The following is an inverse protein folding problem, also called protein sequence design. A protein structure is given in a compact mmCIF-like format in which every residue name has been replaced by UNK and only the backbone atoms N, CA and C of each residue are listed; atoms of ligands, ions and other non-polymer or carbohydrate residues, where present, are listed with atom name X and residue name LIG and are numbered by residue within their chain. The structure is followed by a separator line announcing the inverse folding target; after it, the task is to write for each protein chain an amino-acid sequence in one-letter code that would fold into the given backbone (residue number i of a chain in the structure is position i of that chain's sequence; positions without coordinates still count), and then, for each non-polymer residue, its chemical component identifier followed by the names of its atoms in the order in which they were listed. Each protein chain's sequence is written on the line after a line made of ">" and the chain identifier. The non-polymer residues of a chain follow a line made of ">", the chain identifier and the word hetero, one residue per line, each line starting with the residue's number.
data_IF_603404117709
#
_entry.id   IF_603404117709
#
_cell.length_a   1.000
_cell.length_b   1.000
_cell.length_c   1.000
_cell.angle_alpha   90.00
_cell.angle_beta   90.00
_cell.angle_gamma   90.00
#
_symmetry.space_group_name_H-M   'P 1'
#
loop_
_entity.id
_entity.type
_entity.pdbx_description
1 polymer ?
#
# COMPACT_ATOMS: atom_id res chain seq x y z
N UNK A 1 -25.10 -9.75 27.24
CA UNK A 1 -24.31 -8.66 27.07
C UNK A 1 -23.97 -8.74 25.64
N UNK A 2 -24.36 -8.31 25.01
CA UNK A 2 -24.70 -7.64 23.35
C UNK A 2 -23.20 -6.63 22.94
N UNK A 3 -22.29 -7.68 22.48
CA UNK A 3 -21.09 -6.75 21.79
C UNK A 3 -21.42 -5.77 20.72
N UNK A 4 -21.50 -4.53 21.07
CA UNK A 4 -21.73 -3.06 20.19
C UNK A 4 -20.23 -3.52 19.39
N UNK A 5 -20.73 -3.66 18.33
CA UNK A 5 -19.88 -3.68 16.97
C UNK A 5 -20.27 -1.95 16.92
N UNK A 6 -19.23 -1.20 17.73
CA UNK A 6 -18.93 -0.04 17.54
C UNK A 6 -17.59 -0.28 15.90
N UNK A 7 -18.48 0.37 15.40
CA UNK A 7 -17.31 0.79 13.50
C UNK A 7 -16.72 1.53 14.12
N UNK A 8 -15.31 1.19 14.54
CA UNK A 8 -14.03 2.01 14.66
C UNK A 8 -13.48 2.64 13.26
N UNK A 9 -14.15 2.22 12.23
CA UNK A 9 -13.65 3.14 11.25
C UNK A 9 -15.09 4.54 10.78
N UNK A 10 -15.64 4.35 11.83
CA UNK A 10 -16.89 5.19 11.06
C UNK A 10 -16.73 6.69 11.41
N UNK A 11 -17.16 7.52 10.45
CA UNK A 11 -16.20 9.02 10.34
C UNK A 11 -14.73 9.41 10.00
N UNK A 12 -13.90 8.22 9.45
CA UNK A 12 -12.86 8.08 9.36
C UNK A 12 -12.62 8.33 7.76
N UNK A 13 -11.44 8.72 7.37
CA UNK A 13 -10.83 8.97 5.75
C UNK A 13 -9.65 8.69 5.55
N UNK A 14 -9.44 8.10 4.46
CA UNK A 14 -8.75 7.17 3.75
C UNK A 14 -8.47 7.66 2.60
N UNK A 15 -7.09 8.07 2.52
CA UNK A 15 -6.32 8.09 0.85
C UNK A 15 -5.71 6.54 0.89
N UNK A 16 -6.05 6.12 -0.21
CA UNK A 16 -5.29 4.71 -1.01
C UNK A 16 -4.98 4.69 -2.24
N UNK A 17 -3.14 4.89 -2.25
CA UNK A 17 -2.78 4.90 -3.26
C UNK A 17 -2.61 3.65 -4.06
N UNK A 18 -2.43 3.72 -5.49
CA UNK A 18 -3.01 2.18 -6.71
C UNK A 18 -4.02 1.90 -5.59
N UNK A 19 -5.39 2.43 -5.44
CA UNK A 19 -6.66 1.95 -5.31
C UNK A 19 -7.01 0.77 -6.45
N UNK A 20 -6.98 1.10 -7.61
CA UNK A 20 -7.62 0.80 -8.60
C UNK A 20 -7.41 -1.55 -9.11
N UNK A 21 -6.60 -2.12 -8.17
CA UNK A 21 -6.23 -3.43 -8.54
C UNK A 21 -5.51 -4.12 -7.12
N UNK A 22 -5.03 -5.43 -6.80
CA UNK A 22 -4.95 -5.78 -6.12
C UNK A 22 -5.10 -5.49 -4.79
N UNK A 23 -3.68 -5.55 -4.50
CA UNK A 23 -3.73 -5.11 -2.27
C UNK A 23 -4.65 -3.72 -2.35
N UNK A 24 -3.61 -2.54 -3.17
CA UNK A 24 -5.04 -1.24 -3.35
C UNK A 24 -6.51 -1.28 -3.34
N UNK A 25 -7.24 -2.18 -4.28
CA UNK A 25 -8.51 -2.65 -3.95
C UNK A 25 -9.24 -3.09 -3.14
N UNK A 26 -8.63 -3.99 -2.74
CA UNK A 26 -9.06 -5.13 -1.26
C UNK A 26 -8.73 -3.94 -0.12
N UNK A 27 -7.53 -3.15 -0.11
CA UNK A 27 -7.61 -2.11 1.26
C UNK A 27 -8.73 -0.89 0.64
N UNK A 28 -8.95 -0.42 0.19
CA UNK A 28 -10.05 0.69 -0.18
C UNK A 28 -11.06 -0.20 0.19
N UNK A 29 -11.66 -1.26 -0.30
CA UNK A 29 -13.19 -1.96 0.15
C UNK A 29 -13.06 -2.22 1.43
N UNK A 30 -12.01 -2.67 2.02
CA UNK A 30 -11.94 -3.21 3.40
C UNK A 30 -12.24 -1.98 4.83
N UNK A 31 -11.39 -1.05 4.26
CA UNK A 31 -11.44 0.39 4.76
C UNK A 31 -12.76 0.58 4.90
N UNK A 32 -13.54 0.88 3.84
CA UNK A 32 -15.09 1.14 3.36
C UNK A 32 -15.81 0.43 4.34
N UNK A 33 -15.87 -1.09 3.96
CA UNK A 33 -16.76 -1.98 4.74
C UNK A 33 -16.47 -1.67 6.41
N UNK A 34 -14.90 -1.36 7.04
CA UNK A 34 -14.89 -0.57 8.23
C UNK A 34 -15.72 0.59 8.69
N UNK A 35 -16.52 1.16 7.77
CA UNK A 35 -17.20 2.36 8.31
C UNK A 35 -16.65 3.78 7.34
N UNK A 36 -14.76 3.97 7.09
CA UNK A 36 -14.47 4.72 6.90
C UNK A 36 -14.84 5.17 5.32
N UNK A 37 -14.49 6.59 4.82
CA UNK A 37 -14.26 7.27 3.40
C UNK A 37 -13.48 6.66 3.09
N UNK A 38 -13.32 6.65 1.29
CA UNK A 38 -12.00 6.39 1.17
C UNK A 38 -12.19 7.18 -0.24
N UNK A 39 -10.76 7.96 -0.23
CA UNK A 39 -9.97 8.55 -1.45
C UNK A 39 -9.43 7.18 -2.15
N UNK A 40 -9.36 6.69 -3.46
CA UNK A 40 -8.80 5.64 -3.98
C UNK A 40 -8.24 6.52 -5.50
N UNK A 41 -6.54 6.51 -5.55
CA UNK A 41 -6.12 7.01 -6.35
C UNK A 41 -5.23 5.87 -7.25
N UNK A 42 -5.20 6.37 -8.31
CA UNK A 42 -4.39 5.78 -9.26
C UNK A 42 -4.24 6.38 -10.84
N UNK A 43 -3.53 5.93 -11.99
CA UNK A 43 -3.80 6.52 -13.14
C UNK A 43 -4.88 6.08 -14.56
N UNK A 44 -5.70 4.97 -13.72
CA UNK A 44 -6.54 4.72 -14.89
C UNK A 44 -7.85 4.75 -14.30
N UNK A 45 -9.15 5.29 -14.88
CA UNK A 45 -10.43 5.81 -14.29
C UNK A 45 -11.01 4.29 -14.27
N UNK A 46 -11.56 3.19 -14.63
CA UNK A 46 -11.94 2.39 -15.53
C UNK A 46 -11.72 1.32 -14.10
N UNK A 47 -10.34 1.53 -13.63
CA UNK A 47 -10.04 0.41 -12.25
C UNK A 47 -10.36 0.77 -11.25
N UNK A 48 -10.32 2.41 -10.92
CA UNK A 48 -11.11 3.05 -9.49
C UNK A 48 -11.98 3.15 -10.06
N UNK A 49 -13.20 3.47 -10.54
CA UNK A 49 -14.78 2.86 -10.81
C UNK A 49 -15.01 1.76 -10.36
N UNK A 50 -14.32 0.74 -10.71
CA UNK A 50 -14.31 -0.64 -10.67
C UNK A 50 -13.96 -0.66 -9.00
N UNK A 51 -13.28 0.00 -8.37
CA UNK A 51 -12.84 -0.29 -6.68
C UNK A 51 -14.34 0.08 -6.20
N UNK A 52 -14.52 1.65 -6.89
CA UNK A 52 -15.80 2.03 -5.90
C UNK A 52 -17.23 1.81 -6.24
N UNK A 53 -17.53 0.53 -7.61
CA UNK A 53 -18.72 -0.09 -7.31
C UNK A 53 -19.20 -0.48 -6.40
N UNK A 54 -20.35 0.04 -5.99
CA UNK A 54 -21.08 -0.88 -4.32
C UNK A 54 -20.84 -0.38 -3.33
N UNK A 55 -19.80 0.42 -3.68
CA UNK A 55 -19.63 1.39 -2.23
C UNK A 55 -19.54 2.85 -1.78
N UNK A 56 -20.36 2.82 -1.53
CA UNK A 56 -21.03 4.66 -1.46
C UNK A 56 -19.86 5.62 -1.09
N UNK A 57 -19.26 4.88 0.00
CA UNK A 57 -17.84 6.15 1.03
C UNK A 57 -16.92 5.97 -0.19
N UNK A 58 -16.83 5.05 -1.28
CA UNK A 58 -15.53 5.37 -1.82
C UNK A 58 -15.39 6.10 -2.93
N UNK A 59 -14.47 7.21 -3.05
CA UNK A 59 -14.53 8.23 -4.20
C UNK A 59 -13.58 7.83 -5.04
N UNK A 60 -12.95 8.60 -6.20
CA UNK A 60 -12.21 8.53 -6.71
C UNK A 60 -11.15 9.18 -7.54
N UNK A 61 -10.00 9.52 -7.84
CA UNK A 61 -9.22 10.49 -8.41
C UNK A 61 -8.14 9.70 -8.99
N UNK A 62 -8.31 10.33 -10.48
CA UNK A 62 -7.18 10.21 -11.58
C UNK A 62 -6.16 10.58 -11.45
N UNK A 63 -5.20 10.25 -10.91
CA UNK A 63 -3.83 11.21 -10.47
C UNK A 63 -2.37 10.38 -11.24
N UNK A 64 -1.35 10.67 -11.70
CA UNK A 64 -0.20 10.21 -11.73
C UNK A 64 0.63 10.90 -10.26
N UNK A 65 1.36 9.42 -9.60
CA UNK A 65 2.06 10.11 -8.31
C UNK A 65 3.32 11.21 -8.58
N UNK A 66 3.88 10.73 -9.85
CA UNK A 66 5.18 11.37 -10.50
C UNK A 66 5.00 12.64 -10.89
N UNK A 67 3.26 13.26 -10.72
CA UNK A 67 3.31 14.19 -11.35
C UNK A 67 4.06 15.62 -10.22
N UNK A 68 4.40 16.25 -10.20
CA UNK A 68 4.70 17.69 -9.20
C UNK A 68 3.86 18.27 -8.45
N UNK A 69 2.33 18.01 -9.01
CA UNK A 69 1.36 18.89 -8.36
C UNK A 69 0.14 17.92 -7.39
N UNK A 70 1.34 16.38 -7.93
CA UNK A 70 0.28 14.70 -7.44
C UNK A 70 0.16 15.38 -5.74
N UNK A 71 1.17 15.39 -4.96
CA UNK A 71 0.78 15.71 -3.58
C UNK A 71 0.16 16.31 -3.33
N UNK A 72 -0.13 17.55 -3.23
CA UNK A 72 -1.26 18.61 -3.18
C UNK A 72 -2.33 18.16 -3.32
N UNK A 73 -3.05 18.10 -4.67
CA UNK A 73 -3.98 17.65 -5.42
C UNK A 73 -4.48 16.89 -4.81
N UNK A 74 -3.66 15.83 -4.60
CA UNK A 74 -4.43 14.51 -3.85
C UNK A 74 -4.88 14.85 -2.47
N UNK A 75 -4.01 15.50 -1.35
CA UNK A 75 -4.35 15.64 -0.11
C UNK A 75 -5.60 16.70 0.05
N UNK A 76 -5.65 18.42 -1.01
CA UNK A 76 -6.93 18.70 -1.85
C UNK A 76 -8.07 18.49 -1.93
N UNK A 77 -7.95 17.05 -2.42
CA UNK A 77 -9.47 16.57 -3.20
C UNK A 77 -9.92 15.75 -1.86
N UNK A 78 -9.08 14.85 -1.00
CA UNK A 78 -9.45 14.30 0.55
C UNK A 78 -9.90 15.32 1.58
N UNK A 79 -9.30 16.40 1.49
CA UNK A 79 -10.11 17.34 2.48
C UNK A 79 -11.46 17.90 1.69
N UNK A 80 -11.43 17.95 0.40
CA UNK A 80 -12.64 19.03 -0.19
C UNK A 80 -13.85 17.84 -0.17
N UNK A 81 -13.51 16.41 -0.74
CA UNK A 81 -14.32 15.70 -0.51
C UNK A 81 -15.11 15.27 1.25
N UNK A 82 -14.00 15.50 2.32
CA UNK A 82 -14.16 14.45 3.38
C UNK A 82 -14.21 15.63 4.75
N UNK A 83 -13.36 16.51 4.34
CA UNK A 83 -13.02 17.67 5.43
C UNK A 83 -11.95 17.29 6.20
N UNK A 84 -11.28 15.90 6.14
CA UNK A 84 -10.41 15.81 6.99
C UNK A 84 -9.55 14.02 6.61
N UNK A 85 -8.38 13.97 6.85
CA UNK A 85 -7.60 12.69 6.32
C UNK A 85 -7.17 12.10 7.61
N UNK A 86 -7.52 10.97 7.75
CA UNK A 86 -6.75 10.10 9.29
C UNK A 86 -6.37 8.91 8.88
N UNK A 87 -5.98 8.44 7.71
CA UNK A 87 -5.07 7.26 7.34
C UNK A 87 -4.66 7.66 5.85
N UNK A 88 -3.40 7.48 5.86
CA UNK A 88 -2.97 7.54 4.03
C UNK A 88 -2.00 5.97 3.78
N UNK A 89 -2.61 5.14 3.30
CA UNK A 89 -1.76 4.05 2.51
C UNK A 89 -1.17 4.50 1.18
N UNK A 90 0.11 4.11 1.74
CA UNK A 90 0.90 4.24 0.35
C UNK A 90 1.13 2.81 -0.09
N UNK A 91 0.27 2.41 -1.07
CA UNK A 91 0.24 0.81 -1.74
C UNK A 91 0.87 1.14 -3.12
N UNK A 92 0.27 2.26 -3.92
CA UNK A 92 1.06 2.43 -5.43
C UNK A 92 2.91 1.83 -5.47
N UNK A 93 2.75 1.04 -6.46
CA UNK A 93 4.41 0.70 -6.56
C UNK A 93 4.14 0.14 -8.51
N UNK A 94 5.60 0.69 -8.79
CA UNK A 94 5.89 0.28 -9.94
C UNK A 94 7.23 -0.95 -9.72
N UNK A 95 6.78 -1.94 -10.38
CA UNK A 95 7.99 -3.46 -10.54
C UNK A 95 7.81 -3.38 -11.66
N UNK A 96 9.88 -3.59 -12.17
CA UNK A 96 10.29 -3.95 -13.19
C UNK A 96 11.52 -5.13 -13.40
N UNK A 97 10.76 -6.06 -13.40
CA UNK A 97 12.27 -7.23 -12.93
C UNK A 97 12.75 -6.93 -14.15
N UNK A 98 13.89 -7.02 -14.01
CA UNK A 98 14.91 -7.29 -15.30
C UNK A 98 16.45 -7.30 -15.09
N UNK A 99 17.00 -8.08 -16.01
CA UNK A 99 18.93 -8.33 -15.60
C UNK A 99 19.12 -7.10 -15.42
N UNK A 100 20.08 -7.14 -14.15
CA UNK A 100 20.92 -5.54 -14.06
C UNK A 100 21.83 -4.81 -15.42
N UNK A 101 22.07 -5.88 -16.12
CA UNK A 101 22.66 -5.34 -17.05
C UNK A 101 21.75 -4.33 -18.03
N UNK A 102 20.50 -4.42 -18.06
CA UNK A 102 19.18 -4.12 -18.95
C UNK A 102 18.80 -2.58 -18.32
N UNK A 103 19.38 -2.62 -16.82
CA UNK A 103 18.84 -1.32 -16.19
C UNK A 103 18.67 -0.10 -17.08
N UNK A 104 17.80 0.63 -17.24
CA UNK A 104 17.95 2.30 -18.10
C UNK A 104 17.63 3.21 -16.95
N UNK A 105 18.14 4.16 -17.20
CA UNK A 105 17.85 5.28 -16.28
C UNK A 105 16.51 5.55 -16.32
N UNK A 106 15.54 5.70 -17.45
CA UNK A 106 14.30 5.61 -17.29
C UNK A 106 13.37 4.91 -16.54
N UNK A 107 14.00 3.69 -16.40
CA UNK A 107 13.26 2.59 -15.66
C UNK A 107 13.70 3.13 -14.32
N UNK A 108 15.10 3.33 -13.33
CA UNK A 108 15.13 3.84 -12.11
C UNK A 108 14.66 4.80 -11.93
N UNK A 109 14.82 5.93 -12.73
CA UNK A 109 13.81 7.14 -12.66
C UNK A 109 12.28 6.56 -11.69
N UNK A 110 11.79 5.56 -13.26
CA UNK A 110 9.83 5.46 -13.07
C UNK A 110 10.15 5.02 -11.29
N UNK A 111 10.68 3.58 -10.87
CA UNK A 111 10.90 2.84 -9.71
C UNK A 111 11.68 3.96 -8.58
N UNK A 112 12.08 4.74 -8.57
CA UNK A 112 12.53 5.56 -7.36
C UNK A 112 11.80 6.65 -7.65
N UNK A 113 10.96 7.60 -8.36
CA UNK A 113 10.11 8.42 -8.16
C UNK A 113 8.44 8.13 -7.67
N UNK A 114 8.26 6.56 -8.40
CA UNK A 114 6.83 6.33 -7.93
C UNK A 114 7.14 5.18 -6.34
N UNK A 115 8.07 4.44 -6.23
CA UNK A 115 7.86 3.98 -4.77
C UNK A 115 8.69 4.52 -4.00
N UNK A 116 9.19 5.31 -4.11
CA UNK A 116 10.35 6.22 -2.69
C UNK A 116 9.48 7.69 -2.97
N UNK A 117 10.34 8.24 -3.91
CA UNK A 117 9.94 9.99 -2.96
C UNK A 117 8.17 10.58 -3.49
N UNK A 118 7.64 9.88 -4.27
CA UNK A 118 5.88 9.88 -3.81
C UNK A 118 5.46 10.01 -2.40
N UNK A 119 6.25 8.61 -2.07
CA UNK A 119 5.33 8.28 -0.54
C UNK A 119 5.85 9.51 0.02
N UNK A 120 7.08 9.57 0.28
CA UNK A 120 7.81 10.90 0.99
C UNK A 120 6.70 12.20 0.73
N UNK A 121 6.95 12.45 -0.45
CA UNK A 121 5.93 13.88 -1.04
C UNK A 121 4.64 14.06 -0.58
N UNK A 122 3.70 12.90 -0.91
CA UNK A 122 2.66 12.86 -0.31
C UNK A 122 2.35 12.43 0.86
N UNK A 123 2.98 12.12 2.12
CA UNK A 123 3.39 12.08 3.57
C UNK A 123 3.54 13.82 3.95
N UNK A 124 4.51 13.88 3.35
CA UNK A 124 4.72 15.84 3.67
C UNK A 124 3.73 16.73 3.12
N UNK A 125 3.02 16.65 1.91
CA UNK A 125 2.01 17.27 1.80
C UNK A 125 0.50 17.48 2.78
N UNK A 126 0.30 15.87 3.37
CA UNK A 126 -0.80 15.24 3.81
C UNK A 126 -0.23 15.50 5.43
N UNK A 127 0.89 16.24 6.10
CA UNK A 127 1.16 15.92 7.18
C UNK A 127 -0.05 17.18 7.93
N UNK A 128 -0.17 18.06 7.52
CA UNK A 128 -1.43 19.22 8.70
C UNK A 128 -1.98 18.37 8.72
N UNK A 129 -3.12 17.42 7.89
CA UNK A 129 -3.87 17.08 8.15
C UNK A 129 -4.20 16.09 8.97
N UNK A 130 -3.16 15.11 8.61
CA UNK A 130 -2.76 13.68 9.56
C UNK A 130 -2.49 14.27 11.24
N UNK A 131 -1.74 15.33 11.44
CA UNK A 131 -1.55 15.68 12.46
C UNK A 131 -2.85 16.12 13.46
N UNK A 132 -4.02 17.08 12.63
CA UNK A 132 -5.37 17.42 13.20
C UNK A 132 -5.66 16.41 13.19
N UNK A 133 -5.66 15.15 12.77
CA UNK A 133 -6.55 13.62 12.71
C UNK A 133 -6.09 12.83 14.26
N UNK A 134 -4.10 12.90 13.85
CA UNK A 134 -3.64 11.82 14.97
C UNK A 134 -3.69 10.84 14.12
N UNK A 135 -3.49 10.89 12.86
CA UNK A 135 -3.46 9.90 11.69
C UNK A 135 -2.76 8.71 11.90
N UNK A 136 -2.90 7.85 10.58
CA UNK A 136 -1.85 6.81 10.51
C UNK A 136 -1.62 6.83 8.94
N UNK A 137 -0.01 6.60 8.79
CA UNK A 137 0.69 6.55 7.49
C UNK A 137 0.99 5.23 8.07
N UNK A 138 -0.08 4.51 6.57
CA UNK A 138 0.85 3.07 6.44
C UNK A 138 1.64 2.72 4.58
N UNK A 139 2.52 2.10 5.42
CA UNK A 139 3.30 1.75 3.73
C UNK A 139 2.93 0.00 3.74
N UNK A 140 2.78 -0.09 2.09
CA UNK A 140 3.12 -1.78 1.62
C UNK A 140 4.34 -1.78 1.02
N UNK A 141 5.20 -2.94 1.59
CA UNK A 141 6.68 -3.08 1.67
C UNK A 141 5.82 -3.83 0.46
N UNK A 142 7.36 -4.84 1.02
CA UNK A 142 7.59 -6.53 0.34
C UNK A 142 8.11 -6.97 1.24
N UNK A 143 7.45 -8.72 1.51
CA UNK A 143 8.48 -9.63 2.03
C UNK A 143 9.81 -9.97 2.03
N UNK A 144 10.23 -9.81 0.13
CA UNK A 144 11.37 -10.09 -0.44
C UNK A 144 12.44 -9.13 0.47
N UNK A 145 12.42 -8.12 1.36
CA UNK A 145 13.45 -7.32 1.42
C UNK A 145 13.71 -7.66 3.24
N UNK A 146 12.21 -8.49 3.74
CA UNK A 146 12.90 -9.00 5.03
C UNK A 146 13.59 -9.98 5.33
N UNK A 147 14.06 -11.10 4.75
CA UNK A 147 14.46 -11.41 5.07
C UNK A 147 16.16 -11.70 3.86
N UNK A 148 17.11 -12.80 3.96
CA UNK A 148 18.41 -12.29 3.58
C UNK A 148 18.41 -12.79 1.80
N UNK A 149 17.13 -13.56 1.58
CA UNK A 149 16.91 -14.15 0.26
C UNK A 149 17.34 -12.99 -0.79
N UNK A 150 18.11 -13.05 -2.08
CA UNK A 150 18.62 -12.52 -3.17
C UNK A 150 17.43 -12.74 -4.14
N UNK A 151 16.70 -11.90 -4.85
CA UNK A 151 15.83 -12.09 -5.90
C UNK A 151 16.69 -11.06 -7.40
N UNK A 152 16.69 -12.03 -7.93
CA UNK A 152 17.82 -11.71 -9.51
C UNK A 152 16.38 -10.47 -10.22
N UNK A 153 17.00 -9.83 -10.84
CA UNK A 153 16.14 -8.75 -11.39
C UNK A 153 15.34 -7.83 -10.59
N UNK A 154 15.69 -7.49 -9.04
CA UNK A 154 14.74 -7.33 -8.50
C UNK A 154 15.47 -5.61 -7.86
N UNK A 155 16.57 -5.30 -8.24
CA UNK A 155 17.45 -4.54 -7.47
C UNK A 155 16.91 -3.42 -6.96
N UNK A 156 16.76 -2.26 -8.45
CA UNK A 156 16.15 -1.24 -8.19
C UNK A 156 14.58 -1.46 -6.95
N UNK A 157 13.81 -2.20 -7.48
CA UNK A 157 12.46 -2.41 -6.62
C UNK A 157 13.32 -2.81 -5.34
N UNK A 158 13.77 -3.51 -5.13
CA UNK A 158 14.20 -3.80 -3.63
C UNK A 158 14.70 -3.26 -2.91
N UNK A 159 15.51 -2.11 -3.21
CA UNK A 159 16.26 -0.80 -2.87
C UNK A 159 15.22 0.11 -2.39
N UNK A 160 14.35 0.41 -3.23
CA UNK A 160 13.23 1.43 -3.17
C UNK A 160 12.10 0.78 -1.69
N UNK A 161 12.04 -0.67 -1.41
CA UNK A 161 11.26 -1.35 -0.72
C UNK A 161 12.03 -1.01 0.79
N UNK A 162 13.14 -1.76 1.02
CA UNK A 162 14.13 -1.49 1.99
C UNK A 162 14.36 0.23 2.06
N UNK A 163 14.43 1.07 1.57
CA UNK A 163 14.25 2.43 1.69
C UNK A 163 12.56 2.88 2.77
N UNK A 164 11.83 2.82 1.92
CA UNK A 164 10.54 2.74 2.01
C UNK A 164 10.26 2.02 3.75
N UNK A 165 10.61 1.01 3.77
CA UNK A 165 10.71 0.13 5.30
C UNK A 165 11.41 1.16 6.29
N UNK A 166 13.17 1.50 6.26
CA UNK A 166 13.42 2.43 6.78
C UNK A 166 12.73 3.68 6.99
N UNK A 167 12.14 4.84 6.14
CA UNK A 167 11.39 5.66 6.39
C UNK A 167 10.08 5.01 7.09
N UNK A 168 9.45 4.15 7.30
CA UNK A 168 8.41 3.86 8.01
C UNK A 168 8.83 3.87 9.77
N UNK A 169 9.94 3.40 10.07
CA UNK A 169 10.68 3.74 11.35
C UNK A 169 10.96 5.07 11.73
N UNK A 170 11.74 5.15 10.78
CA UNK A 170 12.20 6.60 10.67
C UNK A 170 10.96 7.86 11.14
N UNK A 171 10.02 7.99 10.39
CA UNK A 171 8.45 8.79 10.28
C UNK A 171 7.54 8.41 11.78
N UNK A 172 7.81 6.87 12.15
CA UNK A 172 7.46 6.41 13.61
C UNK A 172 7.96 7.26 14.97
N UNK A 173 9.21 7.96 14.47
CA UNK A 173 9.98 8.89 15.13
C UNK A 173 9.62 10.15 14.96
N UNK A 174 9.56 10.77 13.58
CA UNK A 174 9.67 12.21 13.32
C UNK A 174 8.66 12.72 13.12
N UNK A 175 7.26 12.09 13.23
CA UNK A 175 5.94 12.72 12.74
C UNK A 175 5.21 12.26 14.64
N UNK A 176 5.76 11.44 15.53
CA UNK A 176 5.19 11.23 16.84
C UNK A 176 5.17 12.66 17.39
N UNK A 177 5.91 13.74 17.04
CA UNK A 177 5.43 15.04 17.79
C UNK A 177 3.94 15.63 17.32
N UNK A 178 3.82 15.34 16.14
CA UNK A 178 2.19 15.69 15.56
C UNK A 178 1.13 14.46 16.20
N UNK A 179 1.70 13.47 16.63
CA UNK A 179 0.14 13.00 17.09
C UNK A 179 0.25 11.61 16.03
N UNK A 180 1.28 11.60 15.14
CA UNK A 180 0.76 10.75 13.06
C UNK A 180 1.75 9.48 13.59
N UNK A 181 1.38 8.19 13.79
CA UNK A 181 2.34 7.16 13.48
C UNK A 181 2.37 6.65 12.02
N UNK A 182 3.75 6.01 11.96
CA UNK A 182 3.80 5.28 10.59
C UNK A 182 4.02 3.53 10.95
N UNK A 183 3.59 3.00 9.79
CA UNK A 183 3.24 1.79 10.10
C UNK A 183 3.91 1.08 8.92
N UNK A 184 4.07 -0.22 8.45
CA UNK A 184 4.15 -1.15 7.09
C UNK A 184 3.53 -2.27 7.55
N UNK A 185 2.99 -3.21 6.16
CA UNK A 185 2.74 -4.16 5.89
C UNK A 185 4.26 -4.40 4.38
N UNK A 186 4.27 -5.79 4.74
CA UNK A 186 5.18 -6.10 3.88
C UNK A 186 4.49 -7.65 3.50
N UNK A 187 4.28 -7.37 2.48
CA UNK A 187 3.39 -8.80 1.58
C UNK A 187 4.46 -9.79 0.64
N UNK A 188 3.87 -11.11 1.17
CA UNK A 188 4.77 -11.94 0.27
C UNK A 188 4.14 -12.08 -0.89
N UNK A 189 4.46 -13.01 -1.49
CA UNK A 189 3.84 -13.53 -3.03
C UNK A 189 2.44 -13.88 -3.35
N UNK A 190 1.80 -12.47 -3.78
CA UNK A 190 0.14 -12.81 -3.66
C UNK A 190 -0.46 -12.07 -5.10
N UNK A 191 -1.63 -12.70 -5.44
CA UNK A 191 -2.57 -12.51 -6.31
C UNK A 191 -3.21 -11.89 -7.12
N UNK A 192 -2.56 -10.41 -6.90
CA UNK A 192 -2.69 -9.76 -7.26
C UNK A 192 -3.46 -9.24 -8.88
N UNK A 193 -3.09 -10.23 -9.58
CA UNK A 193 -3.65 -10.22 -11.24
C UNK A 193 -2.19 -9.16 -12.16
N UNK A 194 -1.07 -9.09 -10.95
CA UNK A 194 -0.02 -8.33 -11.95
C UNK A 194 0.44 -9.11 -13.30
N UNK A 195 0.37 -10.67 -13.33
CA UNK A 195 0.96 -11.37 -14.30
C UNK A 195 -0.14 -11.12 -15.85
N UNK A 196 -0.82 -10.81 -15.66
CA UNK A 196 -2.20 -10.41 -16.17
C UNK A 196 -1.57 -9.01 -16.72
N UNK A 197 -1.62 -7.92 -16.55
CA UNK A 197 -0.86 -6.48 -16.73
C UNK A 197 -0.01 -6.81 -17.27
N UNK A 198 1.08 -7.23 -17.03
CA UNK A 198 2.33 -7.80 -17.44
C UNK A 198 2.63 -8.70 -18.78
N UNK A 199 1.26 -9.14 -19.39
CA UNK A 199 1.47 -10.03 -20.35
C UNK A 199 1.46 -11.10 -20.48
N UNK A 200 1.74 -11.78 -18.66
CA UNK A 200 1.63 -12.92 -19.09
C UNK A 200 0.47 -13.87 -19.71
N UNK A 201 1.32 -15.19 -20.02
CA UNK A 201 -0.56 -16.68 -20.49
C UNK A 201 -0.79 -16.59 -18.91
N UNK A 202 -2.06 -17.71 -19.68
CA UNK A 202 -2.79 -18.07 -18.18
C UNK A 202 -1.91 -18.68 -17.70
N UNK A 203 -1.09 -19.55 -18.79
CA UNK A 203 -0.08 -20.87 -18.38
C UNK A 203 1.15 -20.64 -17.25
N UNK A 204 1.57 -19.57 -18.07
CA UNK A 204 2.75 -19.06 -17.07
C UNK A 204 2.40 -18.74 -15.82
N UNK A 205 1.28 -17.79 -15.49
CA UNK A 205 0.59 -17.21 -14.33
C UNK A 205 0.28 -18.77 -13.31
N UNK A 206 -0.57 -19.61 -13.79
CA UNK A 206 -0.69 -20.83 -12.90
C UNK A 206 0.98 -21.69 -12.48
N UNK A 207 1.84 -21.48 -13.56
CA UNK A 207 3.19 -22.36 -13.10
C UNK A 207 3.80 -21.25 -12.05
N UNK A 208 3.83 -20.34 -12.36
CA UNK A 208 4.61 -18.85 -11.50
C UNK A 208 4.16 -18.95 -9.74
N UNK A 209 2.32 -19.72 -9.51
CA UNK A 209 1.68 -19.43 -8.58
C UNK A 209 1.30 -20.89 -7.80
N UNK A 210 2.15 -21.90 -8.59
CA UNK A 210 2.35 -23.09 -8.25
C UNK A 210 3.81 -23.18 -7.35
N UNK A 211 4.38 -22.84 -8.16
CA UNK A 211 6.05 -22.58 -7.62
C UNK A 211 6.29 -21.36 -6.41
N UNK A 212 5.35 -20.48 -6.44
CA UNK A 212 5.54 -19.65 -5.47
C UNK A 212 4.87 -20.24 -4.44
N UNK A 213 3.73 -20.79 -4.31
CA UNK A 213 2.59 -21.84 -3.45
C UNK A 213 3.72 -22.84 -2.98
N UNK A 214 5.01 -23.54 -3.59
CA UNK A 214 5.69 -24.78 -2.81
C UNK A 214 6.19 -24.28 -2.36
N UNK A 215 7.34 -22.99 -2.44
CA UNK A 215 8.13 -22.40 -1.68
C UNK A 215 7.51 -21.86 -0.19
N UNK A 216 6.51 -21.56 -0.34
CA UNK A 216 5.58 -20.80 0.97
C UNK A 216 5.18 -21.96 1.76
N UNK A 217 5.91 -21.71 3.14
CA UNK A 217 5.76 -22.25 4.40
C UNK A 217 3.70 -22.57 4.39
N UNK A 218 2.95 -21.95 3.77
CA UNK A 218 1.72 -22.08 4.41
C UNK A 218 1.08 -22.69 3.02
N UNK A 219 1.40 -23.44 1.73
CA UNK A 219 1.37 -23.99 0.86
C UNK A 219 0.61 -23.10 -0.32
N UNK A 220 0.25 -21.68 -0.29
CA UNK A 220 -0.15 -21.27 -1.20
C UNK A 220 0.10 -19.73 -1.86
N UNK A 221 -0.10 -19.14 -2.66
CA UNK A 221 0.28 -17.52 -2.52
C UNK A 221 -1.08 -16.83 -1.66
N UNK A 222 -0.44 -15.60 -1.69
CA UNK A 222 -1.62 -14.78 -0.88
C UNK A 222 -2.44 -14.16 -1.68
N UNK A 223 -3.76 -13.77 -1.22
CA UNK A 223 -4.59 -13.18 -1.64
C UNK A 223 -4.98 -11.35 -0.87
N UNK A 224 -4.56 -10.77 -2.14
CA UNK A 224 -5.66 -9.04 -1.60
C UNK A 224 -5.49 -9.14 -0.44
N UNK A 225 -6.88 -9.90 -0.07
CA UNK A 225 -7.53 -9.88 1.54
C UNK A 225 -6.51 -10.01 2.49
N UNK A 226 -5.88 -11.45 2.58
CA UNK A 226 -4.55 -11.42 3.19
C UNK A 226 -4.06 -10.69 4.02
N UNK A 227 -3.56 -9.16 2.80
CA UNK A 227 -2.49 -8.22 3.24
C UNK A 227 -3.47 -7.19 4.16
N UNK A 228 -4.93 -6.53 3.18
CA UNK A 228 -5.70 -5.92 3.17
C UNK A 228 -6.31 -6.08 4.53
N UNK A 229 -6.44 -6.91 5.40
CA UNK A 229 -6.99 -7.17 6.42
C UNK A 229 -5.67 -6.63 7.57
N UNK A 230 -4.78 -6.53 7.25
CA UNK A 230 -3.58 -6.06 8.24
C UNK A 230 -3.48 -4.63 8.32
N UNK A 231 -3.70 -4.38 7.08
CA UNK A 231 -3.40 -2.90 6.78
C UNK A 231 -4.72 -2.08 7.62
N UNK A 232 -5.83 -2.47 7.39
CA UNK A 232 -7.36 -1.79 8.59
C UNK A 232 -6.96 -2.18 9.91
N UNK A 233 -6.33 -3.37 10.50
CA UNK A 233 -5.76 -3.36 11.67
C UNK A 233 -5.18 -2.32 12.41
N UNK A 234 -3.80 -2.24 11.58
CA UNK A 234 -2.75 -1.60 12.16
C UNK A 234 -3.46 0.51 11.67
N UNK A 235 -4.34 0.30 10.79
CA UNK A 235 -4.71 1.82 10.69
C UNK A 235 -5.77 2.32 12.07
N UNK A 236 -6.45 1.18 12.25
CA UNK A 236 -7.12 1.36 13.68
C UNK A 236 -6.81 1.72 14.97
N UNK A 237 -7.41 2.35 16.05
CA UNK A 237 -6.89 3.30 16.89
C UNK A 237 -6.28 1.93 18.17
N UNK A 238 -6.87 1.01 17.88
CA UNK A 238 -6.49 -0.22 18.71
C UNK A 238 -4.98 -0.32 18.20
N UNK A 239 -4.64 -0.08 16.84
CA UNK A 239 -3.48 -0.36 16.35
C UNK A 239 -2.36 0.71 17.16
N UNK A 240 -2.45 1.64 17.71
CA UNK A 240 -1.91 2.45 18.53
C UNK A 240 -0.33 2.63 18.61
N UNK A 241 -0.56 1.33 19.39
CA UNK A 241 1.18 0.72 20.30
C UNK A 241 2.10 0.14 18.99
N UNK A 242 1.74 -0.17 17.80
CA UNK A 242 2.36 -0.75 16.97
C UNK A 242 2.80 0.47 16.01
N UNK A 243 3.44 1.21 16.02
CA UNK A 243 3.94 2.80 15.74
C UNK A 243 5.89 2.13 15.39
N UNK A 244 5.99 2.74 14.08
CA UNK A 244 7.42 1.58 13.62
C UNK A 244 7.46 0.14 12.74
N UNK A 245 6.20 0.05 13.63
CA UNK A 245 6.44 -1.74 13.12
C UNK A 245 6.07 -2.06 11.99
N UNK A 246 6.80 -3.09 11.09
CA UNK A 246 6.75 -3.74 9.94
C UNK A 246 5.95 -4.90 9.81
N UNK A 247 4.92 -5.39 9.64
CA UNK A 247 4.38 -6.61 9.79
C UNK A 247 4.55 -7.58 8.25
N UNK A 248 5.39 -8.53 8.13
CA UNK A 248 5.46 -9.46 6.98
C UNK A 248 4.16 -10.00 7.57
N UNK A 249 3.62 -10.27 6.42
CA UNK A 249 2.27 -11.10 5.57
C UNK A 249 2.35 -11.99 4.38
N UNK A 250 3.06 -12.75 4.81
CA UNK A 250 4.05 -13.62 3.71
C UNK A 250 3.90 -15.26 3.73
N UNK A 251 3.19 -15.39 4.70
CA UNK A 251 2.71 -16.91 4.95
C UNK A 251 4.05 -17.74 5.31
N UNK A 252 5.07 -17.30 6.09
CA UNK A 252 6.33 -18.10 6.21
C UNK A 252 7.62 -17.79 5.20
N UNK A 253 7.06 -17.55 3.92
CA UNK A 253 8.21 -17.63 2.97
C UNK A 253 9.75 -16.41 2.94
N UNK A 254 9.69 -15.93 3.98
CA UNK A 254 10.72 -14.86 4.10
C UNK A 254 11.71 -15.62 5.06
N UNK A 255 11.10 -16.98 6.31
CA UNK A 255 12.21 -17.17 6.75
C UNK A 255 12.95 -18.55 6.42
N UNK A 256 12.46 -19.26 5.16
CA UNK A 256 13.13 -20.29 4.60
C UNK A 256 13.88 -20.11 3.82
#
# INVERSE_FOLDING_TARGET
>A
MTRRQDGTGQGRVAVVTGGGTGIGRATARALAADGARVLVVGRTAATLERTAAGHQGVRTLVADLTDDDAPERITSAALDAFGRLDVLVHNAAVVLPEPFGAVTREHARLQVETNLLAPVLLTRAALPALAAARGTVVAVGTAAVQGRRAFAGMSLYGATKTALDFLVRTWAVELAPWGVRAVGVAPGETDTGIGERMGWSAADIARHQAEAAARTPSGRVGRPEDVSWWVVRLARPEGAYANGAVVTVDGGASVV
#
